data_IF_282681307956
#
_entry.id   IF_282681307956
#
_cell.length_a   1.000
_cell.length_b   1.000
_cell.length_c   1.000
_cell.angle_alpha   90.00
_cell.angle_beta   90.00
_cell.angle_gamma   90.00
#
_symmetry.space_group_name_H-M   'P 1'
#
loop_
_entity.id
_entity.type
_entity.pdbx_description
1 polymer ?
#
# COMPACT_ATOMS: atom_id res chain seq x y z
N UNK A 1 61.13 24.33 54.57
CA UNK A 1 60.77 23.18 55.61
C UNK A 1 59.62 22.69 55.81
N UNK A 2 58.87 21.71 55.39
CA UNK A 2 58.81 20.43 55.91
C UNK A 2 57.27 20.00 55.15
N UNK A 3 57.45 19.45 54.25
CA UNK A 3 57.14 17.41 54.48
C UNK A 3 56.33 17.39 54.05
N UNK A 4 55.64 16.24 53.16
CA UNK A 4 55.04 14.98 53.65
C UNK A 4 53.63 15.15 54.06
N UNK A 5 52.02 15.66 52.53
CA UNK A 5 50.95 15.49 52.55
C UNK A 5 51.02 13.68 51.86
N UNK A 6 50.87 12.78 52.78
CA UNK A 6 50.91 11.36 52.12
C UNK A 6 49.60 11.49 52.09
N UNK A 7 49.15 11.14 50.37
CA UNK A 7 47.31 11.08 49.99
C UNK A 7 47.32 9.43 50.17
N UNK A 8 46.24 9.53 51.19
CA UNK A 8 45.95 7.91 51.43
C UNK A 8 44.55 7.52 50.57
N UNK A 9 45.93 6.84 49.70
CA UNK A 9 44.44 6.48 48.53
C UNK A 9 43.64 5.38 49.05
N UNK A 10 42.30 5.39 49.33
CA UNK A 10 41.78 3.91 49.92
C UNK A 10 41.12 3.13 48.61
N UNK A 11 41.79 2.03 48.36
CA UNK A 11 41.17 1.11 47.14
C UNK A 11 39.78 0.36 47.94
N UNK A 12 38.60 1.11 47.04
CA UNK A 12 37.22 0.77 47.11
C UNK A 12 37.48 -0.82 46.05
N UNK A 13 37.10 -2.10 47.24
CA UNK A 13 37.33 -2.68 46.08
C UNK A 13 35.86 -2.81 45.97
N UNK A 14 35.16 -2.82 44.74
CA UNK A 14 33.98 -3.57 44.46
C UNK A 14 33.07 -4.98 44.62
N UNK A 15 32.58 -5.41 45.64
CA UNK A 15 32.26 -6.63 45.91
C UNK A 15 31.01 -7.18 44.68
N UNK A 16 31.92 -7.62 43.97
CA UNK A 16 31.42 -8.45 42.20
C UNK A 16 30.18 -9.31 43.04
N UNK A 17 28.84 -8.67 43.42
CA UNK A 17 28.05 -9.69 43.15
C UNK A 17 27.77 -10.48 42.26
N UNK A 18 28.02 -12.01 42.32
CA UNK A 18 27.63 -13.03 40.83
C UNK A 18 25.56 -12.68 40.94
N UNK A 19 25.38 -11.88 39.65
CA UNK A 19 24.40 -11.82 39.17
C UNK A 19 23.77 -13.60 38.69
N UNK A 20 22.63 -13.90 39.30
CA UNK A 20 22.36 -15.27 38.24
C UNK A 20 22.31 -14.80 37.10
N UNK A 21 22.57 -15.99 36.02
CA UNK A 21 21.89 -15.74 34.59
C UNK A 21 20.69 -15.25 34.75
N UNK A 22 21.08 -14.22 33.86
CA UNK A 22 19.61 -13.48 33.45
C UNK A 22 19.63 -14.62 32.28
N UNK A 23 17.79 -14.83 32.57
CA UNK A 23 17.15 -16.13 31.28
C UNK A 23 17.26 -15.29 30.06
N UNK A 24 18.08 -15.85 28.96
CA UNK A 24 18.29 -15.09 27.16
C UNK A 24 16.88 -14.30 27.52
N UNK A 25 16.94 -13.32 26.42
CA UNK A 25 15.28 -12.84 25.84
C UNK A 25 14.97 -13.75 24.92
N UNK A 26 13.72 -14.45 25.18
CA UNK A 26 12.85 -15.65 24.22
C UNK A 26 12.89 -14.85 23.13
N UNK A 27 13.67 -14.96 21.84
CA UNK A 27 13.71 -14.11 20.52
C UNK A 27 12.15 -14.70 20.11
N UNK A 28 11.45 -14.40 20.41
CA UNK A 28 9.89 -14.68 19.95
C UNK A 28 10.22 -14.56 18.21
N UNK A 29 10.23 -15.73 17.64
CA UNK A 29 10.23 -15.44 15.96
C UNK A 29 8.76 -15.52 15.52
N UNK A 30 8.61 -13.98 15.14
CA UNK A 30 7.20 -13.74 14.39
C UNK A 30 7.63 -14.20 13.69
N UNK A 31 6.32 -15.27 12.80
CA UNK A 31 6.16 -15.86 11.77
C UNK A 31 6.77 -14.90 10.85
N UNK A 32 7.57 -15.64 9.77
CA UNK A 32 7.66 -14.81 8.33
C UNK A 32 6.32 -13.94 7.94
N UNK A 33 6.72 -12.51 7.17
CA UNK A 33 5.05 -11.80 6.73
C UNK A 33 4.47 -12.40 5.91
N UNK A 34 3.16 -12.73 6.07
CA UNK A 34 2.57 -13.73 5.14
C UNK A 34 2.77 -12.54 3.78
N UNK A 35 3.06 -13.46 2.50
CA UNK A 35 3.00 -12.90 1.54
C UNK A 35 1.46 -13.10 0.73
N UNK A 36 0.33 -13.93 1.64
CA UNK A 36 -0.98 -13.74 0.80
C UNK A 36 -1.93 -12.72 1.93
N UNK A 37 -2.91 -12.02 1.38
CA UNK A 37 -4.18 -11.19 2.02
C UNK A 37 -4.69 -12.77 2.56
N UNK A 38 -5.54 -12.52 3.70
CA UNK A 38 -6.67 -13.35 4.62
C UNK A 38 -7.16 -12.64 4.34
N UNK A 39 -8.74 -13.73 4.07
CA UNK A 39 -9.93 -12.61 3.92
C UNK A 39 -10.73 -14.37 5.12
N UNK A 40 -11.70 -13.37 5.91
CA UNK A 40 -12.67 -14.42 6.51
C UNK A 40 -14.62 -14.03 5.80
N UNK A 41 -15.46 -14.96 5.98
CA UNK A 41 -16.21 -14.36 5.64
C UNK A 41 -16.99 -14.27 7.17
N UNK A 42 -17.73 -13.05 7.04
CA UNK A 42 -18.43 -12.98 8.57
C UNK A 42 -20.04 -13.52 8.55
N UNK A 43 -20.23 -13.88 7.04
CA UNK A 43 -21.43 -14.40 7.08
C UNK A 43 -21.90 -15.34 5.74
N UNK A 44 -22.42 -16.15 5.46
CA UNK A 44 -23.32 -16.95 4.29
C UNK A 44 -23.07 -15.89 3.42
N UNK A 45 -23.28 -15.01 3.52
CA UNK A 45 -23.42 -14.10 2.14
C UNK A 45 -22.46 -13.43 1.42
N UNK A 46 -21.14 -13.36 2.24
CA UNK A 46 -19.90 -12.39 2.04
C UNK A 46 -19.24 -13.97 0.78
N UNK A 47 -18.75 -13.19 -0.29
CA UNK A 47 -17.87 -13.33 -1.43
C UNK A 47 -16.64 -13.39 -1.26
N UNK A 48 -16.41 -14.41 -1.14
CA UNK A 48 -14.23 -14.71 -0.94
C UNK A 48 -13.59 -13.87 -2.54
N UNK A 49 -13.36 -12.74 -1.96
CA UNK A 49 -12.21 -11.70 -3.30
C UNK A 49 -11.96 -12.68 -4.29
N UNK A 50 -11.57 -12.02 -5.72
CA UNK A 50 -11.25 -13.11 -6.40
C UNK A 50 -10.61 -11.97 -7.33
N UNK A 51 -9.52 -12.35 -8.17
CA UNK A 51 -9.20 -11.73 -9.51
C UNK A 51 -9.32 -12.06 -10.97
N UNK A 52 -10.30 -11.32 -11.50
CA UNK A 52 -10.96 -11.74 -12.92
C UNK A 52 -9.63 -12.39 -14.03
N UNK A 53 -8.11 -12.18 -14.03
CA UNK A 53 -7.62 -12.90 -14.51
C UNK A 53 -6.06 -12.74 -13.29
N UNK A 54 -5.30 -14.03 -13.79
CA UNK A 54 -3.67 -14.10 -13.33
C UNK A 54 -3.07 -12.60 -13.04
N UNK A 55 -3.02 -11.40 -13.68
CA UNK A 55 -2.55 -10.34 -13.86
C UNK A 55 -3.49 -9.25 -13.53
N UNK A 56 -4.60 -9.31 -13.57
CA UNK A 56 -5.44 -8.28 -12.52
C UNK A 56 -4.85 -7.91 -11.36
N UNK A 57 -4.85 -6.36 -11.17
CA UNK A 57 -4.29 -5.91 -9.38
C UNK A 57 -5.09 -5.57 -8.72
N UNK A 58 -6.49 -5.81 -9.21
CA UNK A 58 -7.56 -5.65 -7.84
C UNK A 58 -8.37 -7.22 -7.90
N UNK A 59 -8.80 -7.28 -6.53
CA UNK A 59 -9.50 -8.30 -6.26
C UNK A 59 -11.23 -7.88 -6.42
N UNK A 60 -12.16 -8.56 -7.13
CA UNK A 60 -13.22 -8.27 -6.95
C UNK A 60 -13.93 -8.24 -5.37
N UNK A 61 -14.79 -6.76 -5.00
CA UNK A 61 -15.93 -7.04 -4.00
C UNK A 61 -16.71 -6.88 -4.03
N UNK A 62 -17.37 -7.89 -3.42
CA UNK A 62 -19.29 -7.89 -3.96
C UNK A 62 -20.16 -7.86 -2.74
N UNK A 63 -21.45 -7.04 -2.92
CA UNK A 63 -22.62 -6.94 -2.15
C UNK A 63 -23.05 -8.13 -1.63
N UNK A 64 -22.87 -8.25 -0.12
CA UNK A 64 -23.30 -9.26 0.86
C UNK A 64 -24.72 -8.75 1.06
N UNK A 65 -25.36 -7.88 0.47
CA UNK A 65 -26.92 -7.38 0.94
C UNK A 65 -27.18 -6.89 -0.34
N UNK A 66 -28.34 -6.44 -0.81
CA UNK A 66 -29.08 -5.64 -1.34
C UNK A 66 -28.80 -4.52 -1.05
N UNK A 67 -28.91 -2.92 -1.58
CA UNK A 67 -28.56 -2.11 -1.15
C UNK A 67 -29.16 -0.38 -2.23
N UNK A 68 -29.68 0.15 -2.15
CA UNK A 68 -29.69 1.39 -2.63
C UNK A 68 -29.14 2.74 -2.41
N UNK A 69 -28.39 2.96 -3.64
CA UNK A 69 -27.51 4.24 -3.74
C UNK A 69 -28.36 5.33 -4.02
N UNK A 70 -28.61 6.41 -2.84
CA UNK A 70 -29.32 7.84 -3.69
C UNK A 70 -29.08 8.03 -4.92
N UNK A 71 -29.74 8.49 -5.43
CA UNK A 71 -29.16 10.25 -6.45
C UNK A 71 -28.72 11.10 -5.87
N UNK A 72 -27.69 11.26 -6.59
CA UNK A 72 -26.72 12.79 -5.82
C UNK A 72 -26.31 12.10 -4.63
N UNK A 73 -26.13 10.98 -4.19
CA UNK A 73 -25.82 11.04 -2.62
C UNK A 73 -24.80 9.66 -2.75
N UNK A 74 -24.60 8.87 -1.29
CA UNK A 74 -23.86 7.40 -0.87
C UNK A 74 -24.67 6.71 -0.16
N UNK A 75 -24.32 5.44 0.23
CA UNK A 75 -23.79 4.52 0.44
C UNK A 75 -22.73 3.66 1.11
N UNK A 76 -23.03 3.04 2.49
CA UNK A 76 -22.09 1.47 2.59
C UNK A 76 -22.98 0.21 1.93
N UNK A 77 -22.20 -0.20 1.30
CA UNK A 77 -22.37 -1.21 1.06
C UNK A 77 -21.36 -2.49 1.54
N UNK A 78 -22.06 -3.28 2.38
CA UNK A 78 -21.91 -4.11 3.29
C UNK A 78 -20.93 -5.61 2.46
N UNK A 79 -20.11 -5.63 2.68
CA UNK A 79 -19.55 -6.81 2.21
C UNK A 79 -19.33 -8.58 3.12
N UNK A 80 -19.28 -8.24 4.39
CA UNK A 80 -19.63 -9.03 4.89
C UNK A 80 -18.14 -9.90 4.83
N UNK A 81 -16.88 -9.40 4.97
CA UNK A 81 -16.00 -9.89 5.02
C UNK A 81 -14.82 -9.19 6.51
N UNK A 82 -14.26 -9.63 6.82
CA UNK A 82 -12.48 -9.19 7.15
C UNK A 82 -11.78 -9.63 6.89
N UNK A 83 -10.75 -8.43 6.40
CA UNK A 83 -9.54 -8.56 5.69
C UNK A 83 -8.07 -8.69 6.50
N UNK A 84 -6.99 -9.08 6.16
CA UNK A 84 -5.77 -9.19 6.43
C UNK A 84 -5.02 -8.37 5.61
N UNK A 85 -4.58 -7.64 5.72
CA UNK A 85 -3.48 -7.29 4.67
C UNK A 85 -2.14 -7.56 4.84
N UNK A 86 -0.77 -7.99 3.78
CA UNK A 86 0.38 -8.47 4.21
C UNK A 86 0.75 -7.31 5.21
N UNK A 87 2.16 -7.87 5.75
CA UNK A 87 2.97 -6.39 6.29
C UNK A 87 3.22 -5.77 4.75
N UNK A 88 3.57 -4.38 5.66
CA UNK A 88 4.64 -3.15 4.29
C UNK A 88 3.27 -3.12 3.48
N UNK A 89 2.02 -3.81 3.44
CA UNK A 89 0.75 -3.07 2.17
C UNK A 89 -0.31 -2.61 2.89
N UNK A 90 -0.90 -2.09 2.72
CA UNK A 90 -2.35 -1.80 3.01
C UNK A 90 -3.60 -2.02 1.73
N UNK A 91 -4.90 -2.20 2.08
CA UNK A 91 -6.22 -2.50 1.17
C UNK A 91 -6.40 -1.29 0.78
N UNK A 92 -6.62 -1.42 -0.36
CA UNK A 92 -7.66 0.23 -1.15
C UNK A 92 -8.39 -0.62 -1.97
N UNK A 93 -9.76 -0.07 -1.16
CA UNK A 93 -10.74 -0.57 -2.37
C UNK A 93 -10.57 0.80 -3.32
N UNK A 94 -10.69 0.42 -4.33
CA UNK A 94 -10.98 1.25 -5.73
C UNK A 94 -12.36 0.95 -6.60
N UNK A 95 -12.66 1.93 -7.49
CA UNK A 95 -14.05 2.03 -8.15
C UNK A 95 -13.54 1.09 -9.14
N UNK A 96 -14.80 0.54 -9.77
CA UNK A 96 -14.58 -0.12 -11.08
C UNK A 96 -14.97 0.97 -12.34
N UNK A 97 -14.16 0.70 -13.23
CA UNK A 97 -14.58 0.93 -14.28
C UNK A 97 -15.79 1.29 -15.11
N UNK A 98 -16.46 0.20 -14.91
CA UNK A 98 -17.69 0.08 -15.38
C UNK A 98 -18.45 0.60 -14.75
N UNK A 99 -18.44 0.81 -13.65
CA UNK A 99 -19.37 1.46 -12.69
C UNK A 99 -19.40 3.03 -12.88
N UNK A 100 -17.95 3.63 -12.86
CA UNK A 100 -17.56 4.79 -12.92
C UNK A 100 -17.96 5.34 -14.29
N UNK A 101 -17.85 4.58 -14.87
CA UNK A 101 -18.31 5.29 -16.76
C UNK A 101 -19.49 5.27 -17.12
N UNK A 102 -20.22 4.25 -16.89
CA UNK A 102 -21.61 4.08 -17.03
C UNK A 102 -22.43 4.45 -16.05
N UNK A 103 -22.69 4.38 -15.10
CA UNK A 103 -23.55 4.33 -13.89
C UNK A 103 -22.85 5.76 -12.83
N UNK A 104 -22.24 6.04 -13.07
CA UNK A 104 -20.93 7.55 -12.45
C UNK A 104 -20.89 6.78 -10.53
N UNK A 105 -20.91 6.27 -10.52
CA UNK A 105 -20.41 5.37 -9.12
C UNK A 105 -19.11 5.33 -8.93
N UNK A 106 -18.81 5.91 -7.95
CA UNK A 106 -17.53 6.04 -7.51
C UNK A 106 -17.27 5.76 -6.09
N UNK A 107 -15.96 5.27 -5.41
CA UNK A 107 -15.65 5.34 -4.28
C UNK A 107 -14.89 6.17 -3.02
N UNK A 108 -15.93 6.55 -2.35
CA UNK A 108 -14.83 7.11 -0.79
C UNK A 108 -14.37 6.44 -0.22
N UNK A 109 -13.53 7.17 1.02
CA UNK A 109 -12.86 6.17 1.71
C UNK A 109 -11.43 5.11 1.26
N UNK A 110 -11.74 4.25 1.73
CA UNK A 110 -11.09 2.92 0.84
C UNK A 110 -9.65 2.76 1.34
N UNK A 111 -9.33 3.14 2.34
CA UNK A 111 -8.06 2.65 3.19
C UNK A 111 -8.44 1.61 4.33
N UNK A 112 -7.76 0.54 4.10
CA UNK A 112 -7.41 -0.39 5.37
C UNK A 112 -6.62 -1.52 5.65
N UNK A 113 -6.50 -0.48 7.03
CA UNK A 113 -4.95 -0.57 7.22
C UNK A 113 -4.25 -1.59 7.81
N UNK A 114 -3.34 -2.45 7.78
CA UNK A 114 -2.73 -4.16 7.68
C UNK A 114 -3.36 -4.80 8.98
N UNK A 115 -3.34 -3.93 10.35
CA UNK A 115 -4.09 -4.27 11.32
C UNK A 115 -5.26 -3.66 11.80
N UNK A 116 -6.18 -3.59 11.03
CA UNK A 116 -7.56 -3.60 10.43
C UNK A 116 -8.06 -4.90 10.27
N UNK A 117 -9.29 -5.46 11.33
CA UNK A 117 -9.95 -6.82 11.68
C UNK A 117 -11.36 -6.48 11.73
N UNK A 118 -12.06 -5.45 11.08
CA UNK A 118 -13.38 -5.07 11.37
C UNK A 118 -14.02 -5.70 9.80
N UNK A 119 -15.15 -5.30 9.84
CA UNK A 119 -15.67 -5.80 8.72
C UNK A 119 -15.27 -4.83 7.50
N UNK A 120 -15.36 -5.02 6.45
CA UNK A 120 -14.80 -4.37 5.18
C UNK A 120 -16.43 -3.48 4.78
N UNK A 121 -16.69 -2.58 4.72
CA UNK A 121 -17.58 -1.70 3.62
C UNK A 121 -17.07 -1.24 2.86
N UNK A 122 -18.12 -1.02 1.68
CA UNK A 122 -17.35 -0.10 0.44
C UNK A 122 -18.43 0.59 0.37
N UNK A 123 -17.45 2.33 1.01
CA UNK A 123 -18.36 3.56 0.88
C UNK A 123 -18.68 3.63 -0.88
N UNK A 124 -20.10 4.27 -1.60
CA UNK A 124 -19.94 4.08 -2.67
C UNK A 124 -20.83 5.53 -3.19
N UNK A 125 -20.27 6.43 -3.92
CA UNK A 125 -21.07 7.95 -3.88
C UNK A 125 -21.81 7.36 -5.69
N UNK A 126 -22.88 8.13 -5.53
CA UNK A 126 -23.80 7.96 -6.60
C UNK A 126 -23.78 9.45 -7.54
N UNK A 127 -23.08 9.63 -8.30
CA UNK A 127 -23.27 11.12 -8.54
C UNK A 127 -23.87 11.70 -9.91
N UNK A 128 -24.73 10.62 -10.38
CA UNK A 128 -26.19 10.51 -11.35
C UNK A 128 -27.05 10.95 -10.33
N UNK A 129 -28.17 11.44 -11.22
CA UNK A 129 -29.10 11.91 -11.23
C UNK A 129 -30.29 10.83 -10.42
N UNK A 130 -30.06 9.50 -10.82
CA UNK A 130 -31.21 8.54 -10.42
C UNK A 130 -30.28 7.44 -9.40
N UNK A 131 -31.56 6.67 -8.66
CA UNK A 131 -31.06 6.16 -7.67
C UNK A 131 -30.29 4.60 -8.50
N UNK A 132 -29.33 4.16 -7.36
CA UNK A 132 -28.81 3.02 -8.17
C UNK A 132 -28.65 1.76 -7.16
N UNK A 133 -29.69 0.63 -7.87
CA UNK A 133 -29.88 -0.37 -7.05
C UNK A 133 -28.71 -1.65 -6.61
N UNK A 134 -27.95 -1.78 -6.20
CA UNK A 134 -27.20 -2.69 -5.73
C UNK A 134 -27.70 -4.01 -5.18
N UNK A 135 -27.54 -5.38 -5.96
CA UNK A 135 -28.01 -6.74 -5.67
C UNK A 135 -26.92 -7.43 -4.85
N UNK A 136 -27.52 -8.27 -4.35
CA UNK A 136 -26.78 -9.45 -3.70
C UNK A 136 -25.69 -9.85 -4.44
N UNK A 137 -24.65 -10.07 -4.22
CA UNK A 137 -23.64 -10.81 -5.22
C UNK A 137 -22.83 -9.45 -6.38
N UNK A 138 -23.42 -8.32 -6.90
CA UNK A 138 -23.27 -7.26 -7.45
C UNK A 138 -21.43 -7.36 -6.98
N UNK A 139 -20.77 -7.23 -7.87
CA UNK A 139 -19.38 -6.58 -7.73
C UNK A 139 -19.05 -5.08 -7.66
N UNK A 140 -19.10 -4.66 -6.75
CA UNK A 140 -19.32 -3.40 -6.34
C UNK A 140 -18.20 -2.61 -6.80
N UNK A 141 -16.99 -3.09 -6.15
CA UNK A 141 -15.44 -2.26 -6.07
C UNK A 141 -14.47 -3.47 -6.03
N UNK A 142 -13.09 -2.95 -6.15
CA UNK A 142 -11.80 -3.78 -6.25
C UNK A 142 -11.17 -3.59 -5.26
N UNK A 143 -10.82 -4.39 -4.77
CA UNK A 143 -9.55 -4.63 -3.49
C UNK A 143 -8.06 -4.35 -4.13
N UNK A 144 -7.39 -3.31 -3.65
CA UNK A 144 -6.02 -3.74 -4.22
C UNK A 144 -4.62 -3.48 -3.71
N UNK A 145 -3.92 -4.23 -3.49
CA UNK A 145 -2.99 -4.01 -2.14
C UNK A 145 -1.99 -3.38 -2.50
N UNK A 146 -1.33 -2.21 -1.97
CA UNK A 146 -0.34 -1.40 -2.20
C UNK A 146 0.64 -1.38 -1.33
N UNK A 147 2.13 -1.53 -1.67
CA UNK A 147 3.16 -1.35 -0.44
C UNK A 147 3.38 0.07 -0.33
N UNK A 148 3.48 0.07 1.20
CA UNK A 148 3.74 1.37 1.55
C UNK A 148 5.05 1.64 2.41
N UNK A 149 5.21 2.50 2.79
CA UNK A 149 6.34 2.91 3.95
C UNK A 149 5.66 3.25 4.71
N UNK A 150 6.18 2.86 6.22
CA UNK A 150 5.65 3.87 7.56
C UNK A 150 6.21 4.28 8.56
N UNK A 151 7.26 5.22 8.29
CA UNK A 151 8.52 5.79 9.17
C UNK A 151 7.87 6.84 10.26
N UNK A 152 8.39 6.51 11.29
CA UNK A 152 8.20 8.11 12.14
C UNK A 152 7.88 9.17 12.21
N UNK A 153 6.94 10.34 12.44
CA UNK A 153 6.83 11.46 11.97
C UNK A 153 8.01 12.16 13.19
N UNK A 154 8.78 12.97 12.25
CA UNK A 154 9.50 13.94 13.31
C UNK A 154 9.75 15.28 12.75
N UNK A 155 9.70 15.95 14.10
CA UNK A 155 9.03 17.38 13.62
C UNK A 155 10.61 18.23 13.49
N UNK A 156 10.50 18.89 12.44
CA UNK A 156 11.58 19.89 12.17
C UNK A 156 11.39 21.18 11.96
N UNK A 157 12.14 22.42 12.48
CA UNK A 157 11.69 24.06 12.51
C UNK A 157 11.57 24.18 11.05
N UNK A 158 11.98 23.62 10.12
CA UNK A 158 11.63 23.92 8.72
C UNK A 158 12.31 22.23 7.74
N UNK A 159 11.73 22.92 6.58
CA UNK A 159 12.12 21.54 5.16
C UNK A 159 12.99 22.02 4.41
N UNK A 160 13.56 21.34 3.97
CA UNK A 160 14.98 21.31 3.27
C UNK A 160 13.83 22.24 1.50
N UNK A 161 14.93 22.91 1.25
CA UNK A 161 14.31 23.25 -0.28
C UNK A 161 14.65 22.51 -1.30
N UNK A 162 13.20 22.20 -2.08
CA UNK A 162 12.86 21.62 -3.56
C UNK A 162 12.90 22.32 -4.94
N UNK A 163 13.30 22.08 -6.12
CA UNK A 163 12.87 22.73 -7.28
C UNK A 163 11.50 23.09 -7.97
N UNK A 164 10.42 22.29 -6.63
CA UNK A 164 9.03 22.43 -6.99
C UNK A 164 8.11 23.47 -5.84
N UNK A 165 9.45 23.64 -4.73
CA UNK A 165 8.94 24.59 -3.30
C UNK A 165 7.34 24.46 -3.19
N UNK A 166 6.75 25.04 -2.81
CA UNK A 166 5.67 25.54 -2.36
C UNK A 166 3.98 25.37 -3.50
N UNK A 167 5.04 24.91 -4.89
CA UNK A 167 3.91 25.24 -6.01
C UNK A 167 2.97 23.76 -6.15
N UNK A 168 1.81 24.11 -6.35
CA UNK A 168 0.57 23.31 -6.02
C UNK A 168 -0.46 23.56 -6.91
N UNK A 169 -1.64 22.49 -6.79
CA UNK A 169 -3.18 23.29 -8.05
C UNK A 169 -2.93 23.50 -8.92
N UNK A 170 -2.12 22.97 -9.84
CA UNK A 170 -2.21 23.28 -11.01
C UNK A 170 -1.33 24.31 -11.42
N UNK A 171 0.08 24.51 -10.79
CA UNK A 171 0.88 25.74 -10.72
C UNK A 171 1.70 25.51 -12.52
N UNK A 172 2.05 23.91 -12.56
CA UNK A 172 2.51 23.76 -13.99
C UNK A 172 1.95 23.97 -15.13
N UNK A 173 0.50 24.65 -14.91
CA UNK A 173 -0.54 25.23 -16.14
C UNK A 173 -1.17 23.51 -16.64
N UNK A 174 -2.16 23.87 -17.99
CA UNK A 174 -2.55 22.29 -18.40
C UNK A 174 -2.21 22.75 -19.85
N UNK A 175 -1.56 23.28 -20.23
CA UNK A 175 -0.53 23.43 -21.27
C UNK A 175 0.48 22.33 -21.73
N UNK A 176 -0.08 21.81 -23.17
CA UNK A 176 0.83 20.59 -23.28
C UNK A 176 2.11 21.01 -23.18
N UNK A 177 2.89 19.90 -22.87
CA UNK A 177 4.35 19.99 -23.01
C UNK A 177 4.83 20.37 -23.97
N UNK A 178 5.82 20.61 -24.13
CA UNK A 178 6.59 21.14 -26.45
C UNK A 178 6.94 19.79 -26.27
N UNK A 179 6.59 19.49 -27.40
CA UNK A 179 7.42 17.69 -28.05
C UNK A 179 9.34 18.08 -28.18
N UNK A 180 9.37 17.08 -27.77
CA UNK A 180 10.65 16.77 -27.68
C UNK A 180 11.06 17.26 -29.18
N UNK A 181 12.32 18.09 -29.29
CA UNK A 181 12.80 18.51 -31.33
C UNK A 181 13.54 17.55 -31.73
N UNK A 182 14.16 16.24 -31.07
CA UNK A 182 14.59 15.77 -32.04
C UNK A 182 14.95 14.16 -31.62
N UNK A 183 14.29 13.18 -32.32
CA UNK A 183 14.12 11.98 -32.36
C UNK A 183 15.73 11.57 -31.73
N UNK A 184 15.86 10.81 -30.64
CA UNK A 184 17.17 9.79 -30.24
C UNK A 184 17.95 9.22 -31.20
N UNK A 185 18.82 9.06 -32.04
CA UNK A 185 19.25 8.50 -33.12
C UNK A 185 19.16 7.55 -32.38
N UNK A 186 18.76 6.05 -32.86
CA UNK A 186 19.00 4.59 -32.68
C UNK A 186 20.00 4.16 -33.05
N UNK A 187 21.47 4.05 -32.40
CA UNK A 187 22.53 4.08 -32.52
C UNK A 187 22.32 2.06 -32.96
N UNK A 188 22.53 2.44 -34.42
CA UNK A 188 22.65 0.94 -35.45
C UNK A 188 23.15 -0.16 -34.88
N UNK A 189 22.90 -1.06 -34.34
CA UNK A 189 23.34 -2.20 -34.38
C UNK A 189 24.77 -2.77 -35.26
N UNK A 190 25.81 -3.37 -34.61
CA UNK A 190 27.02 -3.34 -35.78
C UNK A 190 25.98 -4.78 -36.57
N UNK A 191 26.31 -4.70 -37.95
CA UNK A 191 25.99 -6.17 -38.98
C UNK A 191 26.83 -7.19 -38.62
N UNK A 192 25.95 -8.68 -37.77
CA UNK A 192 26.45 -10.12 -37.76
C UNK A 192 27.45 -9.99 -38.74
N UNK A 193 28.76 -10.04 -38.89
CA UNK A 193 29.67 -10.79 -40.06
C UNK A 193 29.12 -12.41 -40.27
N UNK A 194 28.28 -12.24 -41.55
CA UNK A 194 27.89 -14.13 -42.14
C UNK A 194 29.41 -14.63 -42.25
N UNK A 195 29.72 -16.37 -41.77
CA UNK A 195 30.47 -16.77 -41.91
C UNK A 195 30.82 -17.00 -43.48
N UNK A 196 32.09 -17.37 -43.96
CA UNK A 196 31.81 -17.57 -45.96
C UNK A 196 31.57 -18.91 -45.85
N UNK A 197 30.92 -19.20 -47.27
CA UNK A 197 30.46 -20.28 -47.70
C UNK A 197 31.63 -21.23 -48.49
N UNK A 198 31.51 -22.41 -47.66
CA UNK A 198 32.77 -23.47 -48.03
C UNK A 198 32.06 -24.09 -49.02
N UNK A 199 33.18 -23.88 -50.59
CA UNK A 199 32.86 -24.15 -51.85
C UNK A 199 33.37 -25.80 -51.62
N UNK A 200 32.67 -27.41 -51.97
CA UNK A 200 32.68 -28.14 -52.05
C UNK A 200 33.05 -28.37 -53.69
N UNK A 201 34.44 -29.37 -53.85
CA UNK A 201 34.47 -29.08 -54.73
C UNK A 201 34.29 -31.26 -55.18
#
# INVERSE_FOLDING_TARGET
MDASTLLKVKLCVPVVALSLPQRAPTVTHSPPPSLFARARSLSEFATIPVRATARSAGYDLSAAHDCLIPACGKAIVKTDLSIACPEGTYGRIAPRSGLAVKNFIDTGAGVIDADYRGPVGVVLFNHAKEDFAVKRGDRVAQLVLERIVTPDVVVCDDLDESERGAGGFGSTGVAALPKPETPIPMESEPAKNEPPATQVQ
#
